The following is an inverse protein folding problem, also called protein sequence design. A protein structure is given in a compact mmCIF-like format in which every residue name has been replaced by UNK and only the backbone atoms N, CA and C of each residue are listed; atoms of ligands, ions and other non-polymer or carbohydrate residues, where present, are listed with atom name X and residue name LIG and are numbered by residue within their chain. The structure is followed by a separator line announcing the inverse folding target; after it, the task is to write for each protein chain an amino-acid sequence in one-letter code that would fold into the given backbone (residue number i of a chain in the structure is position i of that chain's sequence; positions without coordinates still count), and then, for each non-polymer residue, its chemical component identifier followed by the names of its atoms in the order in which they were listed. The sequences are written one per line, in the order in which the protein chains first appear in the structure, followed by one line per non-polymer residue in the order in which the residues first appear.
data_IF_345517876735
#
_entry.id   IF_345517876735
#
_cell.length_a   1.000
_cell.length_b   1.000
_cell.length_c   1.000
_cell.angle_alpha   90.00
_cell.angle_beta   90.00
_cell.angle_gamma   90.00
#
_symmetry.space_group_name_H-M   'P 1'
#
loop_
_entity.id
_entity.type
_entity.pdbx_description
1 polymer ?
#
# COMPACT_ATOMS: atom_id res chain seq x y z
N UNK A 1 -60.35 -40.18 -6.07
CA UNK A 1 -59.50 -38.46 -6.53
C UNK A 1 -58.92 -37.48 -6.17
N UNK A 2 -58.41 -37.44 -4.66
CA UNK A 2 -57.94 -36.72 -4.59
C UNK A 2 -55.73 -36.90 -4.16
N UNK A 3 -55.55 -38.11 -4.31
CA UNK A 3 -54.30 -38.41 -4.26
C UNK A 3 -53.61 -38.35 -5.42
N UNK A 4 -54.20 -38.22 -6.35
CA UNK A 4 -53.32 -38.20 -7.88
C UNK A 4 -53.11 -36.45 -8.50
N UNK A 5 -54.03 -35.78 -7.84
CA UNK A 5 -53.46 -33.94 -7.56
C UNK A 5 -52.06 -33.86 -7.09
N UNK A 6 -51.84 -34.72 -5.82
CA UNK A 6 -50.69 -34.09 -4.97
C UNK A 6 -49.27 -34.48 -5.90
N UNK A 7 -49.36 -35.78 -6.74
CA UNK A 7 -47.89 -35.91 -7.79
C UNK A 7 -47.49 -34.81 -8.87
N UNK A 8 -48.73 -34.23 -9.18
CA UNK A 8 -48.45 -33.43 -10.34
C UNK A 8 -47.63 -32.28 -9.84
N UNK A 9 -47.97 -31.72 -9.26
CA UNK A 9 -47.71 -30.56 -8.40
C UNK A 9 -46.23 -30.52 -7.70
N UNK A 10 -45.76 -31.96 -7.25
CA UNK A 10 -44.62 -32.09 -6.70
C UNK A 10 -43.69 -31.85 -8.12
N UNK A 11 -44.34 -32.15 -8.77
CA UNK A 11 -43.20 -32.51 -10.41
C UNK A 11 -42.70 -31.30 -10.86
N UNK A 12 -43.92 -30.18 -11.06
CA UNK A 12 -43.85 -28.99 -11.53
C UNK A 12 -42.88 -28.07 -11.18
N UNK A 13 -43.01 -28.16 -9.15
CA UNK A 13 -42.53 -27.63 -8.92
C UNK A 13 -40.67 -27.86 -8.63
N UNK A 14 -40.22 -28.82 -8.98
CA UNK A 14 -39.03 -29.11 -9.08
C UNK A 14 -38.42 -28.75 -10.86
N UNK A 15 -38.86 -28.81 -11.94
CA UNK A 15 -39.37 -28.51 -13.04
C UNK A 15 -39.08 -27.30 -13.18
N UNK A 16 -39.71 -26.42 -12.45
CA UNK A 16 -39.39 -24.60 -12.19
C UNK A 16 -38.33 -24.54 -11.59
N UNK A 17 -37.67 -24.92 -10.43
CA UNK A 17 -36.63 -24.75 -10.10
C UNK A 17 -35.13 -25.02 -10.76
N UNK A 18 -34.90 -25.97 -11.91
CA UNK A 18 -34.46 -26.03 -12.65
C UNK A 18 -34.29 -25.46 -13.46
N UNK A 19 -35.28 -25.17 -14.11
CA UNK A 19 -35.10 -24.11 -15.45
C UNK A 19 -35.05 -22.54 -14.84
N UNK A 20 -35.07 -21.99 -13.38
CA UNK A 20 -34.50 -20.88 -12.76
C UNK A 20 -33.01 -21.69 -12.61
N UNK A 21 -31.90 -22.17 -12.67
CA UNK A 21 -31.22 -22.61 -12.39
C UNK A 21 -29.80 -22.71 -13.60
N UNK A 22 -30.99 -22.94 -14.84
CA UNK A 22 -30.37 -22.70 -16.04
C UNK A 22 -30.33 -21.26 -16.93
N UNK A 23 -31.26 -20.37 -16.63
CA UNK A 23 -31.39 -18.79 -16.59
C UNK A 23 -30.89 -18.03 -15.89
N UNK A 24 -29.35 -18.35 -15.40
CA UNK A 24 -28.46 -16.86 -15.61
C UNK A 24 -28.26 -16.61 -16.40
N UNK A 25 -28.27 -15.16 -17.03
CA UNK A 25 -27.63 -14.71 -18.14
C UNK A 25 -26.27 -14.78 -18.16
N UNK A 26 -25.84 -15.70 -18.50
CA UNK A 26 -24.49 -15.38 -18.86
C UNK A 26 -23.91 -14.09 -19.03
N UNK A 27 -23.61 -13.69 -17.73
CA UNK A 27 -22.46 -12.36 -17.82
C UNK A 27 -22.35 -12.29 -18.42
N UNK A 28 -22.13 -11.47 -19.81
CA UNK A 28 -21.41 -11.21 -21.05
C UNK A 28 -19.96 -11.26 -20.47
N UNK A 29 -18.70 -11.74 -20.35
CA UNK A 29 -17.73 -11.63 -19.93
C UNK A 29 -17.19 -10.34 -20.94
N UNK A 30 -18.12 -8.88 -20.74
CA UNK A 30 -17.84 -8.14 -21.25
C UNK A 30 -16.22 -8.22 -21.78
N UNK A 31 -15.88 -7.88 -22.83
CA UNK A 31 -14.61 -7.84 -24.16
C UNK A 31 -13.69 -6.92 -22.91
N UNK A 32 -13.03 -7.62 -22.29
CA UNK A 32 -12.43 -6.74 -20.78
C UNK A 32 -11.19 -6.11 -21.55
N UNK A 33 -11.57 -4.89 -22.06
CA UNK A 33 -10.74 -4.04 -22.22
C UNK A 33 -9.67 -4.42 -21.17
N UNK A 34 -8.42 -3.86 -21.85
CA UNK A 34 -7.07 -4.28 -20.86
C UNK A 34 -6.88 -3.20 -19.35
N UNK A 35 -7.40 -3.63 -18.38
CA UNK A 35 -7.05 -3.22 -17.17
C UNK A 35 -6.09 -2.25 -17.32
N UNK A 36 -6.10 -1.16 -17.04
CA UNK A 36 -5.16 0.05 -16.41
C UNK A 36 -4.77 -0.52 -15.38
N UNK A 37 -3.31 -1.21 -15.41
CA UNK A 37 -2.66 -1.43 -14.01
C UNK A 37 -2.23 -0.26 -13.68
N UNK A 38 -2.23 -0.33 -11.74
CA UNK A 38 -2.05 1.30 -10.89
C UNK A 38 -1.35 1.19 -9.79
N UNK A 39 -0.12 1.88 -10.13
CA UNK A 39 0.54 2.17 -8.80
C UNK A 39 0.56 3.34 -8.24
N UNK A 40 -0.08 3.05 -6.66
CA UNK A 40 -0.20 3.78 -5.43
C UNK A 40 1.19 4.75 -5.43
N UNK A 41 0.75 5.72 -5.47
CA UNK A 41 1.94 6.87 -4.54
C UNK A 41 1.30 7.52 -3.76
N UNK A 42 1.81 7.43 -2.23
CA UNK A 42 1.45 8.15 -1.19
C UNK A 42 1.68 9.14 -0.69
N UNK A 43 0.75 9.84 0.05
CA UNK A 43 1.25 11.11 0.89
C UNK A 43 2.26 11.08 2.04
N UNK A 44 2.05 12.10 2.61
CA UNK A 44 2.82 12.61 4.13
C UNK A 44 2.40 11.17 4.81
N UNK A 45 3.33 10.45 5.33
CA UNK A 45 2.96 9.86 6.64
C UNK A 45 2.36 8.03 5.77
N UNK A 46 2.00 8.16 4.30
CA UNK A 46 0.87 7.04 3.76
C UNK A 46 2.04 5.77 3.50
N UNK A 47 3.20 5.22 4.10
CA UNK A 47 3.05 4.29 3.31
C UNK A 47 4.11 3.62 5.09
N UNK A 48 4.72 2.20 5.80
CA UNK A 48 5.62 1.88 6.33
C UNK A 48 6.97 1.98 6.36
N UNK A 49 7.13 2.20 7.86
CA UNK A 49 8.63 2.60 7.41
C UNK A 49 9.38 2.07 8.56
N UNK A 50 10.96 1.09 8.30
CA UNK A 50 11.03 0.78 9.74
C UNK A 50 12.28 1.57 10.00
N UNK A 51 13.28 0.85 11.60
CA UNK A 51 14.32 1.21 11.91
C UNK A 51 15.28 0.05 12.37
N UNK A 52 16.26 0.64 12.28
CA UNK A 52 17.45 -0.51 13.18
C UNK A 52 18.00 1.01 14.27
N UNK A 53 18.67 0.44 15.12
CA UNK A 53 19.04 1.31 16.21
C UNK A 53 20.46 1.00 17.01
N UNK A 54 21.23 1.81 17.24
CA UNK A 54 22.27 1.52 17.69
C UNK A 54 23.42 2.62 18.09
N UNK A 55 22.72 3.52 18.97
CA UNK A 55 22.87 4.88 19.26
C UNK A 55 23.75 4.48 20.55
N UNK A 56 24.26 5.59 20.99
CA UNK A 56 25.38 5.92 22.29
C UNK A 56 24.17 6.68 22.90
N UNK A 57 23.69 7.63 23.17
CA UNK A 57 22.45 8.39 23.71
C UNK A 57 21.10 8.17 23.64
N UNK A 58 20.36 8.83 24.52
CA UNK A 58 18.64 8.77 24.58
C UNK A 58 18.32 9.92 25.21
N UNK A 59 17.04 10.26 24.97
CA UNK A 59 16.36 11.39 25.42
C UNK A 59 15.82 11.02 26.86
N UNK A 60 15.85 9.74 27.32
CA UNK A 60 15.07 9.23 28.48
C UNK A 60 15.85 8.08 28.56
N UNK A 61 15.72 7.41 29.79
CA UNK A 61 16.39 6.06 30.07
C UNK A 61 16.00 5.39 29.82
N UNK A 62 14.22 5.04 29.19
CA UNK A 62 13.59 3.95 28.77
C UNK A 62 13.79 3.56 27.39
N UNK A 63 14.24 4.95 26.50
CA UNK A 63 14.50 4.66 25.26
C UNK A 63 15.54 3.63 24.55
N UNK A 64 15.18 2.50 24.15
CA UNK A 64 15.92 1.91 23.60
C UNK A 64 17.42 2.18 22.61
N UNK A 65 18.41 1.62 22.99
CA UNK A 65 19.29 2.59 21.94
C UNK A 65 20.06 1.53 21.08
N UNK A 66 19.80 0.30 21.04
CA UNK A 66 20.31 -0.80 20.68
C UNK A 66 18.90 -2.12 19.61
N UNK A 67 18.83 -2.14 18.11
CA UNK A 67 17.90 -3.06 18.12
C UNK A 67 18.83 -4.36 17.58
N UNK A 68 18.62 -5.49 17.62
CA UNK A 68 19.13 -6.54 17.00
C UNK A 68 18.71 -6.41 15.30
N UNK A 69 17.52 -6.20 14.53
CA UNK A 69 17.32 -6.10 13.39
C UNK A 69 16.29 -4.86 13.24
N UNK A 70 16.03 -4.50 12.40
CA UNK A 70 14.50 -3.77 11.95
C UNK A 70 13.46 -4.01 12.57
N UNK A 71 12.76 -2.93 13.20
CA UNK A 71 11.45 -3.04 13.93
C UNK A 71 10.66 -2.21 12.50
N UNK A 72 9.18 -2.00 12.65
CA UNK A 72 8.37 -1.35 12.19
C UNK A 72 8.36 0.01 13.23
N UNK A 73 8.84 1.21 13.16
CA UNK A 73 8.56 2.25 13.40
C UNK A 73 7.39 3.12 13.26
N UNK A 74 6.85 2.92 12.13
CA UNK A 74 5.82 3.50 11.78
C UNK A 74 5.15 3.04 10.41
N UNK A 75 3.77 2.39 10.57
CA UNK A 75 2.76 3.02 11.68
C UNK A 75 3.17 1.83 13.06
N UNK A 76 3.63 2.14 14.01
CA UNK A 76 3.28 1.29 15.16
C UNK A 76 2.64 2.43 16.76
N UNK A 77 1.43 1.76 16.82
CA UNK A 77 0.57 2.62 17.71
C UNK A 77 1.08 2.49 19.35
N UNK A 78 1.81 1.53 19.63
CA UNK A 78 2.86 0.94 20.92
C UNK A 78 4.13 2.29 21.13
N UNK A 79 4.44 2.30 20.19
CA UNK A 79 5.09 4.06 19.88
C UNK A 79 4.70 4.96 20.20
N UNK A 80 3.32 5.48 20.18
CA UNK A 80 2.78 6.88 19.84
C UNK A 80 2.38 7.67 21.28
N UNK A 81 1.96 6.27 22.71
CA UNK A 81 1.85 6.69 23.79
C UNK A 81 2.42 7.59 24.40
N UNK A 82 1.71 8.15 25.33
CA UNK A 82 2.51 9.11 26.37
C UNK A 82 4.12 8.45 26.95
N UNK A 83 5.31 9.39 27.46
CA UNK A 83 6.38 9.36 27.49
C UNK A 83 7.04 8.30 26.52
N UNK A 84 6.50 7.27 25.79
CA UNK A 84 6.86 6.67 24.61
C UNK A 84 7.72 7.76 23.09
N UNK A 85 6.80 8.24 23.19
CA UNK A 85 6.79 8.97 22.14
C UNK A 85 7.67 10.21 22.30
N UNK A 86 8.55 10.74 22.86
CA UNK A 86 9.51 11.08 23.11
C UNK A 86 11.31 9.79 22.21
N UNK A 87 11.07 9.21 22.98
CA UNK A 87 11.63 8.35 21.84
C UNK A 87 11.68 8.28 20.11
N UNK A 88 10.16 7.73 20.07
CA UNK A 88 9.87 7.54 18.71
C UNK A 88 10.37 8.85 18.20
N UNK A 89 9.91 10.28 18.38
CA UNK A 89 10.16 11.25 18.11
C UNK A 89 11.59 11.39 17.79
N UNK A 90 12.60 10.83 19.08
CA UNK A 90 14.20 11.18 18.71
C UNK A 90 14.89 10.13 18.00
N UNK A 91 14.11 9.21 17.40
CA UNK A 91 14.10 7.70 16.18
C UNK A 91 13.88 8.52 14.98
N UNK A 92 12.64 9.10 14.82
CA UNK A 92 12.30 9.69 13.38
C UNK A 92 12.68 11.12 12.87
N UNK A 93 13.17 11.76 13.95
CA UNK A 93 13.67 13.27 13.43
C UNK A 93 14.57 13.35 12.47
N UNK A 94 14.79 14.30 11.35
CA UNK A 94 15.80 14.21 10.76
C UNK A 94 16.54 15.46 11.09
N UNK A 95 18.28 15.45 10.86
CA UNK A 95 19.13 16.50 11.46
C UNK A 95 19.56 17.15 10.22
N UNK A 96 19.28 18.40 9.82
CA UNK A 96 19.81 18.94 8.73
C UNK A 96 21.12 19.62 8.96
N UNK A 97 21.38 19.29 7.88
CA UNK A 97 23.48 20.32 8.09
C UNK A 97 23.35 21.70 6.85
N UNK A 98 23.27 22.76 7.48
CA UNK A 98 23.55 23.91 7.43
C UNK A 98 25.19 24.55 5.82
N UNK A 99 25.55 23.24 6.02
CA UNK A 99 26.54 23.19 4.85
C UNK A 99 26.76 22.59 3.91
N UNK A 100 25.82 21.61 3.46
CA UNK A 100 25.75 20.25 2.60
C UNK A 100 23.76 20.70 2.67
N UNK A 101 23.00 21.40 3.04
CA UNK A 101 21.95 21.57 2.73
C UNK A 101 20.90 20.65 3.03
N UNK A 102 20.99 19.28 2.94
CA UNK A 102 20.74 18.21 3.01
C UNK A 102 20.42 17.75 4.78
N UNK A 103 19.51 16.40 4.38
CA UNK A 103 18.97 15.88 6.51
C UNK A 103 19.44 14.34 5.80
N UNK A 104 20.26 13.91 7.15
CA UNK A 104 20.53 12.87 7.85
C UNK A 104 19.55 12.61 9.10
N UNK A 105 19.76 10.85 8.92
CA UNK A 105 18.82 10.33 10.23
C UNK A 105 19.33 10.66 11.68
N UNK A 106 18.77 10.89 12.42
CA UNK A 106 19.51 10.68 14.35
C UNK A 106 20.90 9.70 13.94
N UNK A 107 21.81 10.30 14.56
CA UNK A 107 23.14 9.10 14.80
C UNK A 107 22.50 8.05 15.47
N UNK A 108 23.18 7.12 15.11
CA UNK A 108 23.08 5.59 15.42
C UNK A 108 21.47 5.04 14.97
N UNK A 109 20.79 5.83 14.36
CA UNK A 109 19.28 5.36 13.25
C UNK A 109 19.76 5.48 11.92
N UNK A 110 19.10 3.66 11.78
CA UNK A 110 19.41 3.57 10.00
C UNK A 110 17.80 3.44 9.75
N UNK A 111 17.09 3.67 9.15
CA UNK A 111 15.93 4.02 8.40
C UNK A 111 15.62 3.39 6.74
N UNK A 112 14.87 2.38 6.77
CA UNK A 112 14.47 1.64 5.29
C UNK A 112 13.30 1.86 5.29
N UNK A 113 12.24 2.12 3.96
CA UNK A 113 11.34 2.05 3.54
C UNK A 113 10.95 0.55 2.91
N UNK A 114 10.12 -0.41 3.54
CA UNK A 114 9.90 -1.87 2.99
C UNK A 114 9.30 -2.04 2.20
N UNK A 115 8.89 -2.83 1.28
CA UNK A 115 7.99 -3.40 0.11
C UNK A 115 7.69 -2.29 -0.92
N UNK A 116 8.80 -1.48 -1.24
CA UNK A 116 8.87 -1.26 -2.69
C UNK A 116 8.38 -2.22 -3.92
N UNK A 117 7.10 -2.35 -4.54
CA UNK A 117 6.57 -3.14 -5.14
C UNK A 117 5.40 -3.24 -4.57
N UNK A 118 5.16 -3.42 -3.62
CA UNK A 118 4.07 -4.09 -2.61
C UNK A 118 3.04 -3.53 -2.50
N UNK A 119 1.86 -3.42 -2.93
CA UNK A 119 0.53 -2.84 -2.22
C UNK A 119 0.10 -2.34 -0.67
N UNK A 120 0.61 -3.40 -0.03
CA UNK A 120 0.53 -3.87 1.16
C UNK A 120 0.89 -2.72 2.28
N UNK A 121 2.20 -2.47 1.90
CA UNK A 121 2.55 -1.10 2.83
C UNK A 121 2.04 0.55 2.52
N UNK A 122 1.16 0.55 1.79
CA UNK A 122 0.61 1.46 1.84
C UNK A 122 -0.90 1.23 1.65
N UNK A 123 -1.69 -0.17 1.24
CA UNK A 123 -3.11 -0.27 1.67
C UNK A 123 -2.79 -0.08 3.71
N UNK A 124 -1.89 -1.01 4.30
CA UNK A 124 -1.90 -0.75 5.74
C UNK A 124 -0.87 -0.10 6.12
N UNK A 125 -0.40 1.27 6.74
CA UNK A 125 0.39 1.74 7.72
C UNK A 125 1.12 1.19 8.62
N UNK A 126 -0.10 0.05 9.27
CA UNK A 126 -0.10 -0.70 10.49
C UNK A 126 -0.01 -2.35 9.75
N UNK A 127 1.63 -3.21 10.25
CA UNK A 127 1.77 -4.14 9.63
C UNK A 127 -0.12 -4.92 10.12
N UNK A 128 0.14 -4.85 11.91
CA UNK A 128 -1.12 -5.82 12.08
C UNK A 128 -2.43 -5.70 12.11
N UNK A 129 -2.61 -4.76 10.45
CA UNK A 129 -4.04 -4.44 9.89
C UNK A 129 -4.80 -3.82 10.85
N UNK A 130 -4.45 -2.93 11.88
CA UNK A 130 -5.15 -2.09 12.56
C UNK A 130 -6.25 -0.92 11.76
N UNK A 131 -7.45 -0.91 12.18
CA UNK A 131 -7.60 0.41 11.43
C UNK A 131 -7.80 1.41 11.44
N UNK A 132 -7.03 1.85 12.36
CA UNK A 132 -6.24 3.03 12.51
C UNK A 132 -5.25 3.49 11.23
N UNK A 133 -4.87 2.19 11.00
CA UNK A 133 -3.76 1.94 9.72
C UNK A 133 -4.02 1.64 8.71
N UNK A 134 -5.47 1.91 8.40
CA UNK A 134 -6.10 1.74 6.98
C UNK A 134 -5.66 2.82 6.24
N UNK A 135 -5.34 2.61 5.15
CA UNK A 135 -5.00 3.77 4.36
C UNK A 135 -5.49 3.35 2.96
N UNK A 136 -4.53 3.12 1.67
CA UNK A 136 -4.83 2.47 0.41
C UNK A 136 -5.92 1.07 0.34
N UNK A 137 -6.17 0.65 1.40
CA UNK A 137 -6.81 -0.65 1.52
C UNK A 137 -8.18 -1.08 0.94
N UNK A 138 -8.83 0.00 1.20
CA UNK A 138 -10.51 0.62 0.62
C UNK A 138 -10.43 0.32 -0.84
N UNK A 139 -9.27 1.47 -1.16
CA UNK A 139 -9.07 1.73 -2.92
C UNK A 139 -8.71 0.37 -3.24
N UNK A 140 -7.65 -0.82 -2.22
CA UNK A 140 -7.01 -1.59 -3.34
C UNK A 140 -7.94 -2.58 -3.65
N UNK A 141 -9.01 -2.75 -2.32
CA UNK A 141 -10.08 -4.13 -2.28
C UNK A 141 -10.90 -3.19 -3.86
N UNK A 142 -11.29 -2.13 -3.54
CA UNK A 142 -12.25 -1.85 -4.88
C UNK A 142 -11.71 -2.02 -6.44
N UNK A 143 -10.47 -2.10 -6.39
CA UNK A 143 -9.85 -2.43 -7.73
C UNK A 143 -9.49 -3.99 -7.85
N UNK A 144 -8.85 -4.68 -6.79
CA UNK A 144 -9.54 -6.29 -7.06
C UNK A 144 -11.08 -6.74 -7.45
N UNK A 145 -11.81 -5.92 -6.75
CA UNK A 145 -13.16 -6.24 -6.81
C UNK A 145 -13.62 -6.00 -8.46
N UNK A 146 -12.75 -4.96 -9.40
CA UNK A 146 -13.56 -5.36 -10.32
C UNK A 146 -12.30 -5.96 -11.43
N UNK A 147 -11.08 -7.00 -11.01
CA UNK A 147 -10.22 -8.13 -11.52
C UNK A 147 -8.56 -7.14 -11.81
N UNK A 148 -8.62 -6.66 -10.84
CA UNK A 148 -7.09 -6.74 -10.71
C UNK A 148 -6.67 -7.66 -9.66
N UNK A 149 -5.31 -7.57 -9.44
CA UNK A 149 -4.31 -8.42 -8.82
C UNK A 149 -3.36 -7.65 -7.89
N UNK A 150 -3.47 -7.89 -6.72
CA UNK A 150 -2.16 -7.14 -6.14
C UNK A 150 -1.05 -7.90 -6.73
N UNK A 151 0.22 -6.83 -6.36
CA UNK A 151 1.59 -7.33 -6.97
C UNK A 151 1.52 -7.21 -8.59
N UNK A 152 0.59 -7.50 -9.41
CA UNK A 152 0.16 -7.68 -10.74
C UNK A 152 0.27 -6.46 -11.36
N UNK A 153 -1.58 -5.90 -11.14
CA UNK A 153 -1.76 -4.76 -11.89
C UNK A 153 -2.08 -3.76 -10.78
N UNK A 154 -2.33 -4.15 -9.40
CA UNK A 154 -2.16 -2.68 -8.50
C UNK A 154 -0.58 -3.39 -7.49
N UNK A 155 0.20 -2.19 -7.46
CA UNK A 155 1.98 -1.72 -7.00
C UNK A 155 1.79 -0.93 -6.10
N UNK A 156 2.54 -0.74 -5.13
CA UNK A 156 3.30 0.16 -4.11
C UNK A 156 4.32 0.94 -4.50
N UNK A 157 4.44 2.55 -4.26
CA UNK A 157 5.53 3.34 -4.50
C UNK A 157 5.60 3.75 -3.26
N UNK A 158 6.49 3.12 -1.80
CA UNK A 158 6.56 3.89 -0.83
C UNK A 158 7.84 4.64 -1.04
N UNK A 159 7.85 5.42 -0.15
CA UNK A 159 9.04 6.75 -0.11
C UNK A 159 9.40 7.31 1.19
N UNK A 160 10.60 8.06 1.84
CA UNK A 160 11.00 8.10 2.85
C UNK A 160 10.24 9.65 2.64
N UNK A 161 8.72 10.05 3.68
CA UNK A 161 7.88 10.50 3.20
C UNK A 161 8.57 12.23 3.87
N UNK A 162 9.57 11.80 4.61
CA UNK A 162 9.91 13.05 5.42
C UNK A 162 10.95 13.64 4.80
N UNK A 163 11.35 13.32 3.88
CA UNK A 163 12.69 13.74 2.95
C UNK A 163 11.76 14.59 1.64
N UNK A 164 11.98 15.43 1.14
CA UNK A 164 11.55 16.40 -0.13
C UNK A 164 12.15 15.39 -1.51
N UNK A 165 11.78 16.16 -2.65
CA UNK A 165 12.12 15.59 -4.38
C UNK A 165 13.72 15.26 -4.42
N UNK A 166 14.03 16.16 -3.71
CA UNK A 166 15.63 16.51 -3.66
C UNK A 166 16.91 16.08 -2.90
N UNK A 167 15.77 14.89 -2.15
CA UNK A 167 16.56 13.94 -1.40
C UNK A 167 16.00 12.42 -1.70
N UNK A 168 15.89 12.42 -2.38
CA UNK A 168 14.74 10.94 -3.06
C UNK A 168 14.79 10.93 -4.50
N UNK A 169 16.12 10.72 -5.08
CA UNK A 169 16.38 10.67 -6.29
C UNK A 169 16.29 8.86 -7.05
N UNK A 170 17.03 8.47 -5.79
CA UNK A 170 16.80 6.72 -5.94
C UNK A 170 15.24 6.41 -5.72
N UNK A 171 14.34 7.28 -5.26
CA UNK A 171 12.70 6.61 -5.22
C UNK A 171 12.63 6.73 -6.87
N UNK A 172 12.84 8.05 -7.32
CA UNK A 172 12.32 8.14 -8.96
C UNK A 172 13.07 6.90 -9.80
N UNK A 173 14.32 6.69 -9.31
CA UNK A 173 14.75 5.95 -10.86
C UNK A 173 14.13 4.87 -10.29
N UNK A 174 13.58 4.30 -9.16
CA UNK A 174 12.69 3.13 -8.53
C UNK A 174 11.70 3.02 -9.31
N UNK A 175 11.08 4.21 -9.47
CA UNK A 175 9.34 4.84 -10.19
C UNK A 175 9.27 4.22 -11.05
N UNK A 176 10.56 4.72 -11.51
CA UNK A 176 10.68 4.37 -13.57
C UNK A 176 10.32 2.84 -13.52
N UNK A 177 11.49 2.43 -12.87
CA UNK A 177 11.66 1.07 -12.95
C UNK A 177 10.08 0.51 -12.79
N UNK A 178 9.52 0.22 -11.55
CA UNK A 178 8.50 -0.01 -10.63
C UNK A 178 7.17 0.42 -12.43
N UNK A 179 7.16 1.38 -12.93
CA UNK A 179 6.19 1.52 -13.83
C UNK A 179 6.66 0.82 -15.31
N UNK A 180 8.19 0.37 -15.66
CA UNK A 180 8.25 -0.28 -16.67
C UNK A 180 7.99 -1.49 -16.87
N UNK A 181 8.22 -2.24 -15.13
CA UNK A 181 8.11 -3.97 -15.02
C UNK A 181 6.37 -3.56 -15.11
N UNK A 182 5.47 -3.09 -14.59
CA UNK A 182 4.32 -3.19 -14.34
C UNK A 182 3.44 -3.38 -15.66
N UNK A 183 3.87 -2.51 -16.44
CA UNK A 183 3.63 -2.33 -18.33
C UNK A 183 4.14 -3.64 -18.52
N UNK A 184 5.00 -4.12 -18.56
CA UNK A 184 5.44 -5.34 -19.23
C UNK A 184 4.66 -6.73 -18.71
N UNK A 185 4.49 -6.67 -17.16
CA UNK A 185 3.72 -7.59 -16.66
C UNK A 185 2.21 -7.47 -16.78
N UNK A 186 1.77 -6.54 -17.19
CA UNK A 186 0.46 -6.62 -17.54
C UNK A 186 0.13 -6.31 -19.30
N UNK A 187 0.82 -7.33 -19.97
CA UNK A 187 0.81 -7.50 -21.24
C UNK A 187 1.12 -6.26 -22.47
N UNK A 188 2.24 -5.22 -21.88
CA UNK A 188 2.24 -3.89 -21.96
C UNK A 188 1.15 -2.88 -22.40
N UNK A 189 0.61 -2.93 -21.20
CA UNK A 189 -0.47 -1.71 -20.62
C UNK A 189 0.11 -0.84 -20.16
N UNK A 190 -0.04 0.56 -20.73
CA UNK A 190 -0.16 1.66 -20.17
C UNK A 190 -0.09 1.98 -18.29
N UNK A 191 0.41 1.90 -17.76
CA UNK A 191 0.32 2.15 -15.92
C UNK A 191 -0.51 3.47 -15.86
N UNK A 192 -1.38 3.35 -15.18
CA UNK A 192 -1.74 4.83 -14.12
C UNK A 192 -1.07 5.17 -12.41
N UNK A 193 -0.50 5.81 -12.65
CA UNK A 193 -0.44 6.78 -11.54
C UNK A 193 -1.43 6.86 -10.50
N UNK A 194 -1.60 6.62 -9.61
CA UNK A 194 -2.69 6.97 -8.25
C UNK A 194 -1.85 7.82 -7.41
N UNK A 195 -1.93 8.64 -7.20
CA UNK A 195 -1.17 9.47 -6.31
C UNK A 195 -2.49 9.70 -4.78
N UNK A 196 -1.93 10.38 -4.07
CA UNK A 196 -2.89 10.81 -3.04
C UNK A 196 -1.47 11.83 -2.20
N UNK A 197 -2.40 13.21 -1.52
CA UNK A 197 -1.91 14.37 -1.23
C UNK A 197 -0.54 14.30 -1.71
N UNK A 198 0.39 14.60 -0.87
CA UNK A 198 2.16 14.60 -1.34
C UNK A 198 2.41 13.49 -2.25
N UNK A 199 1.62 12.69 -2.18
CA UNK A 199 2.48 12.06 -3.56
C UNK A 199 1.96 12.30 -5.02
N UNK A 200 1.11 13.13 -4.41
CA UNK A 200 0.87 14.56 -6.39
C UNK A 200 2.04 14.84 -6.54
N UNK A 201 2.21 15.52 -5.73
CA UNK A 201 4.20 16.80 -6.47
C UNK A 201 4.91 15.64 -6.73
N UNK A 202 5.01 14.69 -5.94
CA UNK A 202 5.93 13.47 -5.93
C UNK A 202 6.16 13.37 -7.21
N UNK A 203 4.70 12.74 -7.51
CA UNK A 203 4.47 11.90 -8.83
C UNK A 203 4.75 13.33 -10.05
N UNK A 204 4.62 14.40 -10.06
CA UNK A 204 4.46 15.49 -10.65
C UNK A 204 6.18 15.70 -11.16
N UNK A 205 6.68 15.86 -9.98
CA UNK A 205 8.28 16.03 -9.82
C UNK A 205 9.06 14.78 -11.24
N UNK A 206 8.69 13.65 -10.60
CA UNK A 206 9.03 12.62 -11.46
C UNK A 206 9.01 12.89 -12.65
N UNK A 207 7.33 13.10 -13.20
CA UNK A 207 6.78 13.27 -14.62
C UNK A 207 7.39 14.21 -15.29
N UNK A 208 7.81 15.51 -14.74
CA UNK A 208 8.52 16.55 -15.48
C UNK A 208 10.45 16.18 -15.66
N UNK A 209 10.58 14.94 -15.47
CA UNK A 209 12.04 14.54 -15.39
C UNK A 209 12.27 13.17 -16.31
N UNK A 210 11.39 13.02 -17.03
CA UNK A 210 11.20 12.02 -18.14
C UNK A 210 11.71 12.32 -19.60
#
# INVERSE_FOLDING_TARGET
MIQLQRQSVFYLVHYLCFILAFALPALSKSNSGKITPVIFVPGDGGSQVDAKLNKTSSVHYICEKTTSDFFNIWLNLELLVPIIIDCWVDNMRLVYDNVTRTTSNTPGVELRIPGFGDPFVVEWLDPSKASSGSYFKDIGNALVAVGHERNVSIRGAPYDFRKAPNENQEYFVKLKGLVEETYKMNNNTPVALLAHSMGGPMSLYFLHQQ
#
